data_IF_532549086733
#
_entry.id   IF_532549086733
#
_cell.length_a   1.000
_cell.length_b   1.000
_cell.length_c   1.000
_cell.angle_alpha   90.00
_cell.angle_beta   90.00
_cell.angle_gamma   90.00
#
_symmetry.space_group_name_H-M   'P 1'
#
loop_
_entity.id
_entity.type
_entity.pdbx_description
1 polymer ?
#
# COMPACT_ATOMS: atom_id res chain seq x y z
N UNK A 1 -6.53 21.60 9.05
CA UNK A 1 -5.30 21.83 9.12
C UNK A 1 -4.76 22.27 7.68
N UNK A 2 -4.04 23.25 6.87
CA UNK A 2 -3.31 23.28 5.43
C UNK A 2 -2.66 22.10 5.66
N UNK A 3 -2.79 21.63 4.64
CA UNK A 3 -1.73 20.32 3.99
C UNK A 3 -0.74 21.15 3.79
N UNK A 4 0.17 20.77 4.39
CA UNK A 4 1.95 21.32 3.87
C UNK A 4 2.09 20.66 2.21
N UNK A 5 1.94 21.17 1.33
CA UNK A 5 2.56 20.63 -0.38
C UNK A 5 3.98 20.27 0.11
N UNK A 6 4.13 18.56 -0.41
CA UNK A 6 4.88 18.33 -0.01
C UNK A 6 6.38 18.90 -1.31
N UNK A 7 7.34 18.83 -0.96
CA UNK A 7 8.56 19.12 -1.33
C UNK A 7 8.85 18.14 -2.59
N UNK A 8 8.64 17.03 -2.88
CA UNK A 8 8.00 16.18 -3.74
C UNK A 8 7.65 16.43 -5.09
N UNK A 9 8.59 16.29 -6.29
CA UNK A 9 8.15 16.02 -7.82
C UNK A 9 7.31 15.57 -7.72
N UNK A 10 6.04 15.44 -8.17
CA UNK A 10 5.21 14.14 -8.66
C UNK A 10 5.10 14.50 -10.44
N UNK A 11 5.58 12.99 -10.79
CA UNK A 11 5.69 12.99 -11.91
C UNK A 11 4.50 13.37 -13.00
N UNK A 12 4.26 14.24 -14.28
CA UNK A 12 3.35 14.12 -14.85
C UNK A 12 2.02 14.65 -13.98
N UNK A 13 2.43 15.29 -13.06
CA UNK A 13 0.79 15.23 -12.32
C UNK A 13 -0.10 14.09 -11.70
N UNK A 14 0.49 12.76 -11.70
CA UNK A 14 -0.14 11.41 -11.57
C UNK A 14 -0.52 11.49 -10.25
N UNK A 15 -1.78 11.30 -10.03
CA UNK A 15 -2.23 11.32 -7.98
C UNK A 15 -2.64 9.92 -7.98
N UNK A 16 -2.77 8.71 -9.26
CA UNK A 16 -2.56 7.33 -8.99
C UNK A 16 -1.42 6.81 -8.70
N UNK A 17 -1.22 6.03 -8.04
CA UNK A 17 -0.09 5.09 -7.84
C UNK A 17 -0.91 3.82 -7.09
N UNK A 18 0.04 2.67 -7.93
CA UNK A 18 0.26 1.66 -7.74
C UNK A 18 0.96 1.05 -7.27
N UNK A 19 1.10 0.83 -5.72
CA UNK A 19 2.09 0.65 -4.29
C UNK A 19 2.33 -1.15 -3.68
N UNK A 20 3.62 -1.68 -4.58
CA UNK A 20 3.64 -3.37 -3.96
C UNK A 20 3.97 -2.92 -2.54
N UNK A 21 3.14 -4.18 -1.96
CA UNK A 21 3.19 -4.12 0.03
C UNK A 21 2.94 -5.53 -0.04
N UNK A 22 4.48 -6.03 0.53
CA UNK A 22 4.36 -7.49 1.14
C UNK A 22 4.29 -7.51 2.83
N UNK A 23 3.86 -6.60 3.62
CA UNK A 23 4.40 -6.43 4.99
C UNK A 23 3.39 -5.01 5.38
N UNK A 24 2.08 -5.38 6.15
CA UNK A 24 1.45 -4.71 6.71
C UNK A 24 2.00 -3.22 7.34
N UNK A 25 2.92 -3.33 8.64
CA UNK A 25 3.84 -2.27 9.03
C UNK A 25 4.77 -1.38 8.73
N UNK A 26 5.40 -2.23 7.64
CA UNK A 26 6.76 -1.55 6.68
C UNK A 26 6.06 -0.25 5.62
N UNK A 27 4.93 -0.63 5.23
CA UNK A 27 4.14 -0.23 4.01
C UNK A 27 3.19 0.92 4.82
N UNK A 28 2.72 0.68 5.98
CA UNK A 28 1.67 2.12 6.62
C UNK A 28 2.14 2.84 6.53
N UNK A 29 3.47 3.42 7.04
CA UNK A 29 4.11 4.83 7.08
C UNK A 29 3.97 5.68 5.66
N UNK A 30 4.30 4.64 4.47
CA UNK A 30 4.60 5.11 2.89
C UNK A 30 2.81 5.65 2.45
N UNK A 31 1.81 4.36 2.74
CA UNK A 31 0.68 4.75 2.16
C UNK A 31 -0.35 5.73 2.98
N UNK A 32 0.02 5.94 4.05
CA UNK A 32 -0.63 7.36 5.10
C UNK A 32 -0.06 8.55 4.46
N UNK A 33 1.43 8.94 4.50
CA UNK A 33 2.17 9.80 3.70
C UNK A 33 1.54 10.20 2.58
N UNK A 34 1.49 9.43 1.34
CA UNK A 34 0.84 9.32 0.20
C UNK A 34 -0.88 10.05 0.65
N UNK A 35 -1.14 9.43 0.99
CA UNK A 35 -2.79 10.07 1.60
C UNK A 35 -3.19 11.13 2.09
N UNK A 36 -1.56 12.07 2.78
CA UNK A 36 -1.86 12.96 3.61
C UNK A 36 -1.45 14.02 2.42
N UNK A 37 -0.85 13.60 1.19
CA UNK A 37 -0.26 14.85 0.20
C UNK A 37 -0.97 14.75 -0.90
N UNK A 38 -2.24 13.79 -0.84
CA UNK A 38 -3.02 13.87 -2.13
C UNK A 38 -2.79 12.88 -3.49
N UNK A 39 -2.13 11.90 -2.55
CA UNK A 39 -1.88 10.62 -3.68
C UNK A 39 -2.61 9.96 -3.26
N UNK A 40 -3.31 8.67 -4.45
CA UNK A 40 -4.25 7.76 -4.34
C UNK A 40 -3.50 6.69 -4.43
N UNK A 41 -2.79 6.04 -3.34
CA UNK A 41 -2.26 4.57 -3.54
C UNK A 41 -3.38 3.50 -4.02
N UNK A 42 -3.22 2.58 -4.61
CA UNK A 42 -3.74 1.31 -4.73
C UNK A 42 -2.82 0.41 -4.21
N UNK A 43 -2.79 -0.54 -3.22
CA UNK A 43 -2.19 -1.72 -2.75
C UNK A 43 -2.26 -2.86 -3.52
N UNK A 44 -0.65 -3.53 -3.92
CA UNK A 44 -0.85 -4.65 -4.82
C UNK A 44 0.12 -5.45 -3.54
N UNK A 45 -0.72 -6.84 -3.51
CA UNK A 45 -0.10 -7.58 -2.52
C UNK A 45 0.29 -9.08 -3.40
N UNK A 46 2.23 -9.44 -3.28
CA UNK A 46 2.85 -10.39 -4.19
C UNK A 46 3.79 -11.00 -3.52
N UNK A 47 4.43 -12.02 -2.72
CA UNK A 47 5.81 -12.01 -2.59
C UNK A 47 6.05 -13.62 -2.27
N UNK A 48 6.12 -14.41 -3.81
CA UNK A 48 6.42 -15.84 -3.79
C UNK A 48 7.22 -16.40 -2.44
N UNK A 49 7.79 -15.32 -2.12
CA UNK A 49 9.53 -15.94 -1.23
C UNK A 49 9.04 -16.31 -0.14
N UNK A 50 7.68 -15.84 0.41
CA UNK A 50 7.20 -15.97 1.82
C UNK A 50 6.74 -17.31 2.11
N UNK A 51 7.75 -17.89 3.04
CA UNK A 51 7.18 -18.85 3.59
C UNK A 51 7.25 -19.16 5.08
N UNK A 52 6.60 -19.83 5.75
CA UNK A 52 5.72 -21.05 5.15
C UNK A 52 4.25 -20.34 4.29
N UNK A 53 3.36 -21.32 4.16
CA UNK A 53 2.26 -20.68 3.48
C UNK A 53 0.94 -19.81 4.46
N UNK A 54 1.28 -20.04 5.86
CA UNK A 54 0.45 -19.52 6.85
C UNK A 54 0.90 -18.33 7.42
N UNK A 55 2.10 -17.98 6.78
CA UNK A 55 3.02 -16.89 6.91
C UNK A 55 2.78 -15.47 5.56
N UNK A 56 2.67 -15.87 4.64
CA UNK A 56 2.20 -15.56 3.48
C UNK A 56 0.84 -15.32 3.74
N UNK A 57 -0.41 -16.17 4.20
CA UNK A 57 -1.70 -15.93 4.56
C UNK A 57 -2.01 -14.85 5.14
N UNK A 58 -0.95 -14.85 6.30
CA UNK A 58 -1.48 -13.99 7.96
C UNK A 58 -0.76 -12.53 6.93
N UNK A 59 0.15 -12.71 6.47
CA UNK A 59 0.43 -10.91 5.95
C UNK A 59 -0.12 -10.22 5.15
N UNK A 60 -0.64 -11.49 3.99
CA UNK A 60 -2.12 -10.95 3.06
C UNK A 60 -3.40 -10.39 4.04
N UNK A 61 -3.33 -11.42 4.90
CA UNK A 61 -5.19 -10.98 5.61
C UNK A 61 -4.76 -9.62 6.35
N UNK A 62 -3.52 -9.63 7.03
CA UNK A 62 -3.25 -8.11 7.98
C UNK A 62 -3.02 -7.00 6.49
N UNK A 63 -2.71 -7.22 5.91
CA UNK A 63 -2.41 -5.61 4.79
C UNK A 63 -3.28 -5.50 4.11
N UNK A 64 -4.47 -6.54 4.03
CA UNK A 64 -5.81 -6.41 3.70
C UNK A 64 -6.76 -5.95 4.30
N UNK A 65 -6.90 -6.26 5.73
CA UNK A 65 -7.23 -5.63 6.91
C UNK A 65 -6.34 -4.03 6.91
N UNK A 66 -5.48 -4.00 7.23
CA UNK A 66 -5.30 -2.65 6.92
C UNK A 66 -5.48 -1.81 5.51
N UNK A 67 -5.44 -1.95 4.90
CA UNK A 67 -5.88 -1.20 3.72
C UNK A 67 -7.42 -0.93 3.57
N UNK A 68 -8.41 -1.60 3.83
CA UNK A 68 -9.99 -1.91 4.70
C UNK A 68 -10.12 -0.37 5.36
N UNK A 69 -9.66 -0.58 6.99
CA UNK A 69 -9.42 0.42 7.53
C UNK A 69 -9.46 1.54 7.02
N UNK A 70 -8.52 2.02 6.28
CA UNK A 70 -7.97 3.30 5.68
C UNK A 70 -8.89 3.93 4.40
N UNK A 71 -9.89 2.50 4.30
CA UNK A 71 -10.42 3.37 2.72
C UNK A 71 -9.98 3.14 1.46
N UNK A 72 -8.28 2.44 1.26
CA UNK A 72 -7.42 2.35 0.42
C UNK A 72 -7.66 1.08 -0.45
N UNK A 73 -7.88 1.04 -2.02
CA UNK A 73 -8.12 -0.26 -2.83
C UNK A 73 -6.95 -1.04 -2.45
N UNK A 74 -7.54 -2.27 -2.53
CA UNK A 74 -6.15 -3.24 -2.57
C UNK A 74 -6.47 -4.55 -3.99
N UNK A 75 -5.31 -5.09 -4.26
CA UNK A 75 -5.79 -6.19 -5.15
C UNK A 75 -4.27 -6.86 -4.85
N UNK A 76 -4.59 -7.99 -5.24
CA UNK A 76 -4.09 -9.35 -5.12
C UNK A 76 -3.08 -9.70 -6.04
N UNK A 77 -2.54 -10.13 -6.12
CA UNK A 77 -1.56 -10.86 -7.48
C UNK A 77 -0.78 -12.06 -6.38
N UNK A 78 -2.09 -13.13 -6.09
CA UNK A 78 -1.47 -14.71 -5.88
C UNK A 78 -0.21 -14.70 -6.85
N UNK A 79 0.43 -15.91 -6.46
CA UNK A 79 0.93 -16.56 -7.88
C UNK A 79 0.11 -18.06 -8.18
N UNK A 80 0.22 -18.46 -8.93
CA UNK A 80 -0.24 -19.81 -9.73
C UNK A 80 0.57 -21.11 -9.22
#
# INVERSE_FOLDING_TARGET
>A
MKQKKSPFIVPDGADRVLLHACCAPCSSAIFEWMLAHGLHPTLIFCNPNIFPLEEYTKRKAELQRHALRLGVPFTDADYD
#
